data_IF_097003743799
#
_entry.id   IF_097003743799
#
_cell.length_a   1.000
_cell.length_b   1.000
_cell.length_c   1.000
_cell.angle_alpha   90.00
_cell.angle_beta   90.00
_cell.angle_gamma   90.00
#
_symmetry.space_group_name_H-M   'P 1'
#
loop_
_entity.id
_entity.type
_entity.pdbx_description
1 polymer ?
#
# COMPACT_ATOMS: atom_id res chain seq x y z
N UNK A 1 3.91 30.90 2.01
CA UNK A 1 3.13 30.64 0.75
C UNK A 1 3.79 31.25 -0.31
N UNK A 2 3.67 30.83 -1.75
CA UNK A 2 3.45 31.29 -2.85
C UNK A 2 2.43 32.13 -3.44
N UNK A 3 2.24 33.81 -3.68
CA UNK A 3 1.37 34.40 -3.76
C UNK A 3 1.50 34.86 -5.37
N UNK A 4 0.08 35.11 -5.74
CA UNK A 4 0.06 35.03 -7.36
C UNK A 4 -0.80 36.47 -7.72
N UNK A 5 -0.15 37.10 -8.28
CA UNK A 5 -0.73 38.77 -8.47
C UNK A 5 -1.36 38.77 -9.88
N UNK A 6 -2.11 40.09 -10.14
CA UNK A 6 -2.58 40.35 -11.33
C UNK A 6 -1.38 40.78 -12.00
N UNK A 7 -0.76 40.64 -12.83
CA UNK A 7 0.48 41.59 -13.15
C UNK A 7 -0.17 43.18 -13.28
N UNK A 8 -1.40 43.55 -13.99
CA UNK A 8 -2.09 44.73 -14.11
C UNK A 8 -2.64 45.29 -12.90
N UNK A 9 -2.79 44.73 -11.96
CA UNK A 9 -3.40 45.63 -10.85
C UNK A 9 -2.47 44.93 -9.79
N UNK A 10 -1.15 44.52 -9.36
CA UNK A 10 -0.46 44.57 -8.47
C UNK A 10 -1.15 44.54 -6.33
N UNK A 11 -1.32 46.06 -6.80
CA UNK A 11 -1.98 47.07 -5.24
C UNK A 11 -2.92 46.10 -5.04
N UNK A 12 -3.64 45.75 -5.98
CA UNK A 12 -5.39 44.81 -6.03
C UNK A 12 -5.02 43.71 -4.40
N UNK A 13 -3.95 43.54 -4.44
CA UNK A 13 -3.29 42.17 -3.41
C UNK A 13 -3.34 40.83 -4.31
N UNK A 14 -3.16 39.85 -3.62
CA UNK A 14 -2.85 39.07 -4.16
C UNK A 14 -4.38 38.03 -4.61
N UNK A 15 -4.19 37.15 -5.69
CA UNK A 15 -5.64 36.77 -6.40
C UNK A 15 -5.51 35.13 -6.24
N UNK A 16 -4.63 35.14 -5.51
CA UNK A 16 -4.46 33.50 -4.61
C UNK A 16 -3.54 33.11 -3.86
N UNK A 17 -3.28 32.78 -3.01
CA UNK A 17 -1.68 32.30 -2.87
C UNK A 17 -1.91 30.60 -2.17
N UNK A 18 -1.07 29.82 -2.65
CA UNK A 18 -0.80 28.38 -2.44
C UNK A 18 0.13 28.32 -0.96
N UNK A 19 -0.43 27.58 -0.25
CA UNK A 19 0.09 27.36 0.87
C UNK A 19 1.52 26.23 1.06
N UNK A 20 2.27 26.25 1.19
CA UNK A 20 3.73 25.83 1.42
C UNK A 20 4.45 25.18 2.03
N UNK A 21 4.05 24.00 2.84
CA UNK A 21 4.45 23.37 4.04
C UNK A 21 5.50 22.53 4.01
N UNK A 22 6.79 22.77 4.48
CA UNK A 22 8.35 22.30 4.43
C UNK A 22 8.79 21.28 5.30
N UNK A 23 8.29 20.15 5.43
CA UNK A 23 8.87 19.56 6.51
C UNK A 23 10.12 18.35 6.23
N UNK A 24 10.63 18.82 7.95
CA UNK A 24 11.77 17.91 7.99
C UNK A 24 11.98 16.93 9.18
N UNK A 25 11.78 15.86 8.42
CA UNK A 25 11.78 14.68 8.68
C UNK A 25 12.87 14.00 9.73
N UNK A 26 12.42 13.74 10.90
CA UNK A 26 13.65 13.04 12.16
C UNK A 26 14.11 11.92 11.79
N UNK A 27 15.37 11.58 11.69
CA UNK A 27 16.11 10.43 11.41
C UNK A 27 16.31 9.24 12.42
N UNK A 28 16.25 7.78 12.25
CA UNK A 28 16.16 6.83 12.78
C UNK A 28 17.53 6.63 13.35
N UNK A 29 17.91 6.35 14.62
CA UNK A 29 19.10 5.92 15.18
C UNK A 29 19.35 4.65 14.75
N UNK A 30 21.08 3.98 14.93
CA UNK A 30 21.26 2.69 14.55
C UNK A 30 20.22 1.77 14.82
N UNK A 31 19.75 1.65 15.43
CA UNK A 31 18.87 0.93 16.45
C UNK A 31 17.19 0.88 15.46
N UNK A 32 17.61 1.53 14.84
CA UNK A 32 15.95 1.87 13.61
C UNK A 32 14.73 2.25 14.48
N UNK A 33 14.95 3.38 15.60
CA UNK A 33 14.39 3.73 16.48
C UNK A 33 14.72 5.21 16.14
N UNK A 34 13.01 5.74 16.71
CA UNK A 34 13.37 7.77 17.17
C UNK A 34 12.58 8.00 18.27
N UNK A 35 13.45 8.71 19.48
CA UNK A 35 12.75 8.99 20.67
C UNK A 35 12.58 9.95 19.95
N UNK A 36 10.66 10.43 20.26
CA UNK A 36 10.31 11.81 19.80
C UNK A 36 10.37 12.48 21.45
N UNK A 37 11.19 11.53 22.12
CA UNK A 37 10.91 12.83 24.09
C UNK A 37 9.54 12.70 24.33
N UNK A 38 9.50 13.42 25.70
CA UNK A 38 8.46 13.43 26.16
C UNK A 38 7.89 14.79 25.81
N UNK A 39 6.22 13.85 25.59
CA UNK A 39 5.07 15.05 24.76
C UNK A 39 4.58 15.83 25.87
N UNK A 40 4.21 17.06 26.19
CA UNK A 40 3.27 17.54 26.78
C UNK A 40 2.06 17.89 26.03
N UNK A 41 0.67 17.24 26.58
CA UNK A 41 -0.49 17.64 26.10
C UNK A 41 -1.03 18.46 26.89
N UNK A 42 -1.61 19.27 26.38
CA UNK A 42 -3.43 20.13 26.81
C UNK A 42 -4.91 19.38 26.16
N UNK A 43 -5.56 19.38 26.82
CA UNK A 43 -6.73 19.37 25.88
C UNK A 43 -7.04 19.92 24.53
N UNK A 44 -7.05 19.48 23.49
CA UNK A 44 -7.39 19.56 21.96
C UNK A 44 -6.07 19.94 21.26
N UNK A 45 -4.91 19.97 22.27
CA UNK A 45 -4.02 20.22 21.89
C UNK A 45 -3.45 19.28 20.39
N UNK A 46 -2.73 19.46 19.61
CA UNK A 46 -2.30 18.50 18.54
C UNK A 46 -0.88 18.60 18.39
N UNK A 47 -0.21 17.65 18.48
CA UNK A 47 1.87 17.43 18.13
C UNK A 47 1.38 16.49 16.80
N UNK A 48 2.67 17.27 15.96
CA UNK A 48 2.37 16.51 14.86
C UNK A 48 4.27 16.39 14.25
N UNK A 49 4.70 15.04 14.28
CA UNK A 49 6.13 15.03 14.23
C UNK A 49 6.63 14.42 12.98
N UNK A 50 7.02 13.88 12.17
CA UNK A 50 7.55 13.63 10.78
C UNK A 50 8.69 12.95 11.16
N UNK A 51 8.62 11.39 10.56
CA UNK A 51 9.91 10.72 10.64
C UNK A 51 10.34 10.46 9.62
N UNK A 52 11.55 9.90 9.11
CA UNK A 52 11.95 9.52 8.12
C UNK A 52 11.73 7.88 7.78
N UNK A 53 11.47 7.04 7.66
CA UNK A 53 11.47 5.89 7.24
C UNK A 53 12.27 5.06 7.08
N UNK A 54 13.57 3.94 8.15
CA UNK A 54 14.56 3.42 6.60
C UNK A 54 14.09 2.53 5.29
N UNK A 55 14.86 3.05 5.01
CA UNK A 55 14.80 1.81 3.83
C UNK A 55 14.87 0.47 4.51
N UNK A 56 13.90 -0.70 3.80
CA UNK A 56 13.67 -1.97 4.32
C UNK A 56 12.69 -2.21 4.82
N UNK A 57 12.31 -0.80 5.87
CA UNK A 57 10.80 -1.12 6.96
C UNK A 57 9.61 -1.32 6.71
N UNK A 58 9.06 -2.51 6.48
CA UNK A 58 7.49 -2.77 6.28
C UNK A 58 6.68 -2.66 7.63
N UNK A 59 7.30 -2.16 8.64
CA UNK A 59 6.30 -2.02 9.70
C UNK A 59 6.88 -0.67 11.07
N UNK A 60 5.71 0.00 11.32
CA UNK A 60 6.21 0.66 12.37
C UNK A 60 5.55 0.54 14.00
N UNK A 61 5.84 0.51 14.71
CA UNK A 61 5.17 0.11 16.08
C UNK A 61 5.99 1.87 17.05
N UNK A 62 4.50 2.35 17.02
CA UNK A 62 4.17 3.63 17.86
C UNK A 62 4.27 3.01 19.48
N UNK A 63 5.21 3.54 20.16
CA UNK A 63 5.31 2.89 21.95
C UNK A 63 4.65 4.25 22.37
N UNK A 64 3.83 4.40 22.76
CA UNK A 64 3.24 5.61 24.35
C UNK A 64 3.50 5.13 25.19
N UNK A 65 4.06 5.72 26.25
CA UNK A 65 4.18 5.67 27.53
C UNK A 65 4.05 6.83 28.75
N UNK A 66 3.55 6.68 29.75
CA UNK A 66 3.37 7.74 30.54
C UNK A 66 4.68 8.06 30.78
N UNK A 67 4.76 9.54 31.51
CA UNK A 67 6.02 10.34 31.66
C UNK A 67 6.10 9.89 33.15
N UNK A 68 4.39 9.78 34.22
CA UNK A 68 3.99 10.08 35.41
C UNK A 68 3.20 9.02 35.67
N UNK A 69 3.47 8.16 35.88
CA UNK A 69 2.45 6.81 36.03
C UNK A 69 1.72 7.16 37.15
N UNK A 70 2.21 7.73 38.17
CA UNK A 70 1.22 8.10 39.93
C UNK A 70 0.11 8.93 39.41
N UNK A 71 0.48 10.12 38.44
CA UNK A 71 -0.73 10.56 38.16
C UNK A 71 -2.01 10.17 36.92
N UNK A 72 -1.73 8.92 36.35
CA UNK A 72 -2.70 8.46 35.52
C UNK A 72 -3.24 6.90 36.11
N UNK A 73 -2.99 7.02 37.57
CA UNK A 73 -3.56 5.90 38.25
C UNK A 73 -5.20 5.76 38.49
N UNK A 74 -5.63 6.89 38.76
CA UNK A 74 -6.44 7.74 38.91
C UNK A 74 -7.41 8.04 38.12
N UNK A 75 -6.89 8.46 36.71
CA UNK A 75 -7.56 9.15 35.51
C UNK A 75 -6.84 8.47 34.14
N UNK A 76 -7.04 7.65 33.75
CA UNK A 76 -6.38 6.85 32.46
C UNK A 76 -6.52 8.15 31.57
N UNK A 77 -5.25 8.64 30.36
CA UNK A 77 -5.29 9.71 29.73
C UNK A 77 -5.37 8.99 28.82
N UNK A 78 -6.74 9.24 27.44
CA UNK A 78 -7.36 9.18 26.30
C UNK A 78 -6.62 10.60 25.05
N UNK A 79 -6.02 9.33 24.10
CA UNK A 79 -5.46 10.29 22.54
C UNK A 79 -5.71 9.47 21.86
N UNK A 80 -6.01 10.66 20.63
CA UNK A 80 -6.25 10.31 19.22
C UNK A 80 -4.77 9.90 18.83
N UNK A 81 -4.63 8.92 18.16
CA UNK A 81 -2.99 8.30 17.27
C UNK A 81 -3.63 8.35 16.05
N UNK A 82 -3.41 9.17 15.37
CA UNK A 82 -3.35 9.14 13.59
C UNK A 82 -1.68 9.09 13.58
N UNK A 83 -1.56 7.91 12.73
CA UNK A 83 -0.14 7.38 11.26
C UNK A 83 -1.03 8.24 9.93
N UNK A 84 -0.02 8.52 9.33
CA UNK A 84 -0.15 8.38 7.83
C UNK A 84 1.07 8.68 6.92
N UNK A 85 1.41 7.80 6.14
CA UNK A 85 2.68 7.89 5.06
C UNK A 85 1.77 8.82 3.62
N UNK A 86 2.72 9.75 2.86
CA UNK A 86 2.25 10.60 1.57
C UNK A 86 3.20 10.00 1.11
N UNK A 87 2.06 9.12 -0.59
CA UNK A 87 2.69 8.43 -0.96
C UNK A 87 2.86 9.73 -2.17
N UNK A 88 3.87 10.00 -3.19
CA UNK A 88 4.00 10.95 -4.23
C UNK A 88 3.28 9.40 -5.52
N UNK A 89 2.96 10.74 -6.23
CA UNK A 89 1.66 9.78 -7.11
C UNK A 89 0.39 9.42 -7.03
N UNK A 90 -0.05 9.30 -5.89
CA UNK A 90 -1.22 8.27 -5.37
C UNK A 90 -2.33 9.05 -4.28
N UNK A 91 -3.64 9.08 -4.76
CA UNK A 91 -4.72 9.43 -4.95
C UNK A 91 -5.43 9.29 -3.19
N UNK A 92 -4.98 7.73 -3.07
CA UNK A 92 -5.26 6.77 -2.06
C UNK A 92 -4.79 6.77 -0.60
N UNK A 93 -5.11 6.93 0.17
CA UNK A 93 -3.82 6.90 1.40
C UNK A 93 -4.27 5.04 2.04
N UNK A 94 -3.38 4.26 1.22
CA UNK A 94 -2.92 2.76 1.43
C UNK A 94 -2.93 2.53 2.92
N UNK A 95 -1.51 3.81 3.64
CA UNK A 95 -1.06 3.36 4.88
C UNK A 95 -1.41 4.68 5.59
N UNK A 96 -2.58 4.36 6.44
CA UNK A 96 -3.26 5.15 7.38
C UNK A 96 -3.56 4.59 8.19
N UNK A 97 -3.46 5.00 9.41
CA UNK A 97 -3.56 4.52 11.11
C UNK A 97 -4.86 5.44 12.14
N UNK A 98 -5.82 4.87 12.64
CA UNK A 98 -6.45 6.36 13.17
C UNK A 98 -7.25 5.22 14.08
N UNK A 99 -6.39 5.61 15.82
CA UNK A 99 -6.85 4.58 16.70
C UNK A 99 -6.90 5.63 17.67
N UNK A 100 -7.77 5.10 18.84
CA UNK A 100 -8.18 5.65 20.18
C UNK A 100 -7.04 5.10 21.36
N UNK A 101 -6.60 5.12 22.07
CA UNK A 101 -5.19 5.06 22.69
C UNK A 101 -5.30 5.58 24.29
N UNK A 102 -5.56 4.30 25.42
CA UNK A 102 -5.66 4.57 26.63
C UNK A 102 -4.73 4.80 27.75
N UNK A 103 -4.20 5.26 28.08
CA UNK A 103 -2.77 4.98 29.14
C UNK A 103 -3.09 5.49 30.26
N UNK A 104 -2.59 3.88 31.00
CA UNK A 104 -3.20 4.59 32.84
C UNK A 104 -4.32 3.29 33.21
N UNK A 105 -5.00 2.88 32.01
CA UNK A 105 -5.82 1.84 32.53
C UNK A 105 -5.86 0.22 33.07
N UNK A 106 -5.80 0.50 34.46
CA UNK A 106 -5.62 -1.15 34.71
C UNK A 106 -6.51 -1.76 34.20
N UNK A 107 -5.67 -2.38 33.50
CA UNK A 107 -6.68 -4.17 32.63
C UNK A 107 -7.07 -5.13 34.26
N UNK A 108 -8.03 -5.27 33.94
CA UNK A 108 -8.57 -6.41 35.27
C UNK A 108 -8.36 -7.63 34.61
N UNK A 109 -6.99 -8.13 34.37
CA UNK A 109 -7.08 -9.26 34.43
C UNK A 109 -5.97 -10.31 35.48
N UNK A 110 -6.58 -11.55 35.73
CA UNK A 110 -6.08 -11.97 36.44
C UNK A 110 -4.77 -12.33 37.15
N UNK A 111 -3.93 -11.39 37.84
CA UNK A 111 -2.81 -11.70 38.40
C UNK A 111 -2.20 -10.00 38.50
N UNK A 112 -1.94 -9.57 39.45
CA UNK A 112 -1.35 -8.66 40.34
C UNK A 112 -0.21 -7.64 39.85
N UNK A 113 -0.22 -7.58 38.56
CA UNK A 113 0.77 -6.69 37.74
C UNK A 113 0.94 -5.49 38.11
N UNK A 114 1.74 -4.77 38.55
CA UNK A 114 1.69 -2.88 38.34
C UNK A 114 1.37 -2.33 37.07
N UNK A 115 0.04 -1.92 36.54
CA UNK A 115 -0.58 -1.57 35.41
C UNK A 115 0.83 -1.08 34.35
N UNK A 116 0.96 -2.06 33.72
CA UNK A 116 1.88 -1.42 32.72
C UNK A 116 1.64 -0.06 31.38
N UNK A 117 2.29 1.08 32.11
CA UNK A 117 1.65 2.04 31.35
C UNK A 117 2.22 2.59 30.03
N UNK A 118 2.31 1.26 29.64
CA UNK A 118 2.89 1.35 28.05
C UNK A 118 1.92 1.43 27.15
N UNK A 119 1.27 1.21 25.97
CA UNK A 119 0.59 1.47 25.21
C UNK A 119 1.37 1.24 23.40
N UNK A 120 1.17 0.47 22.94
CA UNK A 120 2.02 0.19 21.30
C UNK A 120 0.95 -0.24 20.47
N UNK A 121 1.04 0.97 19.30
CA UNK A 121 0.49 0.80 17.83
C UNK A 121 1.31 0.07 17.19
N UNK A 122 1.14 -1.02 16.33
CA UNK A 122 1.52 -1.21 14.92
C UNK A 122 0.74 -0.49 13.72
N UNK A 123 1.66 -0.55 12.43
CA UNK A 123 0.86 0.01 11.43
C UNK A 123 2.31 -0.87 10.51
N UNK A 124 1.70 -0.75 9.01
CA UNK A 124 2.40 -1.24 8.16
C UNK A 124 2.95 0.05 7.30
N UNK A 125 4.10 0.25 6.94
CA UNK A 125 5.12 1.55 6.37
C UNK A 125 5.73 1.70 4.94
N UNK A 126 6.08 2.17 4.11
CA UNK A 126 6.52 1.96 2.76
C UNK A 126 7.90 2.49 3.58
N UNK A 127 9.35 2.24 3.36
CA UNK A 127 10.74 2.45 3.67
C UNK A 127 11.03 3.11 2.58
N UNK A 128 11.78 4.57 3.04
CA UNK A 128 12.18 5.37 2.32
C UNK A 128 11.05 6.18 2.41
N UNK A 129 9.53 6.26 2.34
CA UNK A 129 8.87 7.68 2.43
C UNK A 129 8.63 8.06 4.18
N UNK A 130 8.44 9.46 4.19
CA UNK A 130 8.15 9.73 5.42
C UNK A 130 7.25 9.41 6.17
N UNK A 131 6.58 9.24 7.43
CA UNK A 131 6.01 8.82 8.35
C UNK A 131 5.07 10.20 9.46
N UNK A 132 4.13 10.43 9.40
CA UNK A 132 3.54 11.42 9.50
C UNK A 132 2.97 10.78 11.25
N UNK A 133 3.38 11.27 12.30
CA UNK A 133 3.06 10.85 13.59
C UNK A 133 2.20 12.18 14.36
N UNK A 134 0.84 12.06 14.45
CA UNK A 134 -0.32 12.89 15.21
C UNK A 134 -0.72 12.22 16.08
N UNK A 135 -0.38 12.74 17.18
CA UNK A 135 -1.12 12.82 18.61
C UNK A 135 -1.79 13.86 19.19
N UNK A 136 -3.38 13.55 19.81
CA UNK A 136 -3.62 14.25 20.29
C UNK A 136 -4.87 13.60 21.38
N UNK A 137 -4.66 15.01 22.61
CA UNK A 137 -5.26 14.47 23.70
C UNK A 137 -6.96 14.69 23.41
N UNK A 138 -7.54 13.71 24.20
CA UNK A 138 -8.34 13.83 24.26
C UNK A 138 -9.22 14.86 24.41
N UNK A 139 -10.57 15.56 23.91
CA UNK A 139 -11.01 17.05 24.01
C UNK A 139 -12.06 17.05 25.61
N UNK A 140 -12.29 16.36 25.75
CA UNK A 140 -13.04 15.84 27.22
C UNK A 140 -12.33 15.67 28.43
N UNK A 141 -11.08 15.60 27.74
CA UNK A 141 -10.02 15.29 29.70
C UNK A 141 -9.72 16.57 30.24
N UNK A 142 -9.54 16.79 31.06
CA UNK A 142 -9.22 17.74 31.97
C UNK A 142 -7.61 17.50 32.68
N UNK A 143 -7.20 18.61 32.29
CA UNK A 143 -5.31 18.67 32.82
C UNK A 143 -4.39 18.24 31.85
N UNK A 144 -3.25 18.82 32.07
CA UNK A 144 -2.00 18.30 31.11
C UNK A 144 -1.47 16.85 31.60
N UNK A 145 -1.15 16.30 30.26
CA UNK A 145 -0.55 14.95 30.68
C UNK A 145 0.88 14.93 29.41
N UNK A 146 1.62 14.38 30.23
CA UNK A 146 2.91 14.19 29.69
C UNK A 146 3.26 12.29 29.26
N UNK A 147 3.91 12.38 27.70
CA UNK A 147 3.94 11.27 27.35
C UNK A 147 4.95 11.07 26.24
N UNK A 148 5.70 10.15 27.06
CA UNK A 148 7.16 10.05 26.41
C UNK A 148 6.65 9.04 25.29
N UNK A 149 7.20 9.19 23.83
CA UNK A 149 6.33 8.94 22.68
C UNK A 149 7.99 8.21 21.55
N UNK A 150 7.83 7.11 21.50
CA UNK A 150 8.95 6.84 20.73
C UNK A 150 8.61 5.73 19.73
N UNK A 151 9.39 5.72 18.27
CA UNK A 151 8.62 5.30 16.74
C UNK A 151 10.10 3.89 16.46
N UNK A 152 9.57 3.15 16.46
CA UNK A 152 10.56 2.00 15.90
C UNK A 152 10.11 1.05 15.15
N UNK A 153 11.59 0.55 14.10
CA UNK A 153 10.98 0.22 12.71
C UNK A 153 11.38 -1.21 12.85
N UNK A 154 10.35 -2.28 12.06
CA UNK A 154 11.26 -3.45 11.87
C UNK A 154 10.45 -3.98 10.19
N UNK A 155 11.22 -4.54 9.37
CA UNK A 155 10.87 -5.28 8.16
C UNK A 155 11.81 -6.32 7.74
N UNK A 156 10.54 -7.15 7.12
CA UNK A 156 11.43 -8.77 6.28
C UNK A 156 11.25 -7.91 5.01
N UNK A 157 11.94 -8.20 3.97
CA UNK A 157 12.13 -8.38 2.46
C UNK A 157 12.46 -8.89 1.57
N UNK A 158 11.70 -9.80 0.80
CA UNK A 158 12.74 -10.47 -0.42
C UNK A 158 13.94 -9.80 -0.62
N UNK A 159 14.66 -10.77 -0.78
CA UNK A 159 16.36 -10.68 -0.89
C UNK A 159 16.55 -10.55 -2.59
N UNK A 160 15.81 -11.22 -3.35
CA UNK A 160 15.89 -11.34 -4.65
C UNK A 160 14.49 -10.33 -5.19
N UNK A 161 14.67 -8.78 -5.18
CA UNK A 161 14.16 -7.96 -5.65
C UNK A 161 13.88 -8.40 -6.97
N UNK A 162 12.72 -9.28 -6.85
CA UNK A 162 11.83 -8.98 -8.15
C UNK A 162 11.27 -6.71 -8.58
N UNK A 163 12.17 -6.43 -9.43
CA UNK A 163 11.93 -5.36 -9.96
C UNK A 163 11.45 -4.30 -9.12
N UNK A 164 11.10 -4.34 -7.77
CA UNK A 164 10.17 -3.24 -7.18
C UNK A 164 11.06 -2.65 -5.88
N UNK A 165 12.20 -3.29 -5.86
CA UNK A 165 13.16 -3.12 -4.48
C UNK A 165 14.31 -2.30 -4.49
N UNK A 166 14.69 -2.13 -6.74
CA UNK A 166 15.85 -1.16 -6.60
C UNK A 166 15.54 0.17 -6.00
N UNK A 167 14.64 0.83 -5.66
CA UNK A 167 15.08 1.84 -4.78
C UNK A 167 13.91 2.26 -3.22
N UNK A 168 14.17 0.69 -2.25
CA UNK A 168 13.73 0.76 -0.89
C UNK A 168 11.94 1.04 -0.83
N UNK A 169 11.21 0.71 -1.63
CA UNK A 169 9.85 0.77 -1.78
C UNK A 169 9.40 -0.36 -1.46
N UNK A 170 8.04 -0.38 -0.99
CA UNK A 170 7.43 -1.65 -0.59
C UNK A 170 7.23 -2.81 -1.09
N UNK A 171 7.01 -3.64 -1.31
CA UNK A 171 6.22 -4.25 -2.36
C UNK A 171 4.67 -4.09 -1.86
N UNK A 172 4.45 -3.23 -2.65
CA UNK A 172 3.05 -2.61 -3.78
C UNK A 172 2.19 -3.52 -3.93
N UNK A 173 2.82 -4.63 -4.93
CA UNK A 173 1.87 -5.50 -5.57
C UNK A 173 2.08 -6.63 -5.27
N UNK A 174 2.35 -6.83 -3.72
CA UNK A 174 2.86 -8.21 -3.46
C UNK A 174 3.38 -8.79 -3.86
N UNK A 175 3.94 -10.83 -3.56
CA UNK A 175 4.83 -11.39 -4.51
C UNK A 175 3.62 -11.99 -5.42
N UNK A 176 4.20 -12.09 -6.47
CA UNK A 176 3.80 -12.92 -7.54
C UNK A 176 4.15 -14.38 -7.99
N UNK A 177 3.42 -15.47 -7.28
CA UNK A 177 3.99 -16.70 -7.79
C UNK A 177 3.84 -17.11 -8.72
N UNK A 178 4.41 -18.11 -10.22
CA UNK A 178 3.96 -18.86 -11.35
C UNK A 178 4.01 -19.80 -10.67
N UNK A 179 2.81 -20.78 -11.00
CA UNK A 179 2.78 -22.26 -10.91
C UNK A 179 3.57 -23.23 -12.22
N UNK A 180 4.61 -22.37 -12.47
CA UNK A 180 5.13 -23.25 -13.59
C UNK A 180 6.25 -24.31 -13.04
N UNK A 181 6.59 -23.49 -11.88
CA UNK A 181 7.39 -24.79 -11.35
C UNK A 181 6.80 -25.61 -10.11
N UNK A 182 7.54 -26.14 -9.83
CA UNK A 182 6.67 -27.34 -8.82
C UNK A 182 7.34 -27.07 -7.16
N UNK A 183 8.60 -26.26 -7.40
CA UNK A 183 9.09 -25.61 -5.80
C UNK A 183 9.24 -24.32 -6.65
N UNK A 184 8.93 -23.14 -5.82
CA UNK A 184 9.69 -21.61 -5.50
C UNK A 184 10.28 -21.77 -4.46
N UNK A 185 11.97 -20.75 -5.29
CA UNK A 185 12.25 -20.02 -4.03
C UNK A 185 11.96 -19.23 -3.70
N UNK A 186 12.18 -18.20 -2.50
CA UNK A 186 12.41 -16.77 -2.34
C UNK A 186 13.28 -16.64 -1.16
N UNK A 187 14.08 -15.76 -1.15
CA UNK A 187 14.78 -15.37 -0.52
C UNK A 187 14.44 -14.34 0.36
N UNK A 188 14.34 -14.13 1.81
CA UNK A 188 14.40 -12.61 2.42
C UNK A 188 14.86 -12.29 3.21
N UNK A 189 15.54 -11.05 3.72
CA UNK A 189 16.13 -10.36 4.43
C UNK A 189 15.53 -9.58 5.84
N UNK A 190 16.01 -9.34 6.83
CA UNK A 190 15.88 -8.19 8.26
C UNK A 190 16.75 -6.88 7.47
N UNK A 191 16.07 -6.10 6.94
CA UNK A 191 17.59 -4.78 6.54
C UNK A 191 17.92 -4.30 7.60
N UNK A 192 16.48 -3.95 8.39
CA UNK A 192 16.42 -2.76 9.27
C UNK A 192 17.02 -2.87 10.80
N UNK A 193 16.65 -4.06 10.98
CA UNK A 193 17.42 -5.15 12.21
C UNK A 193 16.99 -6.33 12.70
N UNK A 194 17.62 -7.05 13.40
CA UNK A 194 17.26 -8.35 13.82
C UNK A 194 15.82 -8.49 13.98
N UNK A 195 15.23 -9.57 13.62
CA UNK A 195 13.64 -9.75 13.60
C UNK A 195 13.85 -11.47 14.68
N UNK A 196 12.60 -11.42 15.45
CA UNK A 196 12.55 -12.43 16.19
C UNK A 196 11.29 -12.86 16.41
N UNK A 197 10.61 -14.47 16.34
CA UNK A 197 9.93 -15.12 16.37
C UNK A 197 9.01 -15.41 15.25
N UNK A 198 9.97 -15.34 13.92
CA UNK A 198 9.46 -14.85 12.21
C UNK A 198 8.93 -16.11 12.10
N UNK A 199 7.42 -16.49 11.97
CA UNK A 199 7.14 -17.67 11.66
C UNK A 199 6.82 -17.27 9.80
N UNK A 200 7.00 -17.32 9.03
CA UNK A 200 6.38 -16.77 7.40
C UNK A 200 5.53 -17.33 7.00
N UNK A 201 4.59 -17.48 6.41
CA UNK A 201 3.92 -17.86 5.86
C UNK A 201 3.43 -17.20 4.70
N UNK A 202 3.07 -17.81 3.57
CA UNK A 202 2.71 -17.01 1.98
C UNK A 202 0.93 -17.55 2.27
N UNK A 203 -0.09 -16.35 1.54
CA UNK A 203 -1.21 -16.93 1.54
C UNK A 203 -1.76 -15.86 0.22
N UNK A 204 -2.55 -17.34 -0.50
CA UNK A 204 -2.33 -16.51 -1.79
C UNK A 204 -4.03 -16.09 -2.01
N UNK A 205 -4.56 -14.31 -2.35
CA UNK A 205 -5.50 -13.16 -2.30
C UNK A 205 -6.43 -13.44 -3.53
N UNK A 206 -5.57 -13.55 -4.15
CA UNK A 206 -5.72 -13.18 -5.23
C UNK A 206 -5.20 -13.49 -6.48
N UNK A 207 -5.92 -14.17 -7.65
CA UNK A 207 -5.08 -14.21 -8.79
C UNK A 207 -4.32 -13.33 -10.14
N UNK A 208 -3.73 -13.64 -10.83
CA UNK A 208 -3.41 -12.42 -11.38
C UNK A 208 -3.37 -13.14 -13.34
N UNK A 209 -4.20 -11.95 -13.71
CA UNK A 209 -4.48 -12.30 -15.43
C UNK A 209 -3.77 -10.89 -15.94
N UNK A 210 -3.03 -11.51 -17.52
CA UNK A 210 -2.18 -10.32 -18.04
C UNK A 210 -3.18 -10.11 -19.32
N UNK A 211 -4.05 -9.60 -19.44
CA UNK A 211 -4.28 -9.06 -20.93
C UNK A 211 -3.68 -9.02 -21.85
N UNK A 212 -4.03 -8.70 -23.28
CA UNK A 212 -3.39 -7.92 -24.13
C UNK A 212 -4.71 -7.33 -24.93
N UNK A 213 -4.70 -6.25 -25.39
CA UNK A 213 -5.65 -5.59 -25.93
C UNK A 213 -6.28 -6.39 -27.55
N UNK A 214 -7.28 -6.58 -27.30
CA UNK A 214 -8.07 -7.35 -28.55
C UNK A 214 -8.02 -6.60 -29.79
N UNK A 215 -8.54 -4.97 -29.41
CA UNK A 215 -8.70 -4.14 -30.48
C UNK A 215 -7.87 -2.81 -29.47
N UNK A 216 -7.55 -2.04 -30.28
CA UNK A 216 -6.77 -0.56 -30.52
C UNK A 216 -7.19 0.25 -31.67
N UNK A 217 -7.83 1.11 -31.33
CA UNK A 217 -7.76 2.39 -31.93
C UNK A 217 -7.93 3.73 -31.42
N UNK A 218 -6.91 4.84 -32.53
CA UNK A 218 -7.18 5.99 -31.95
C UNK A 218 -7.67 7.12 -33.05
N UNK A 219 -8.79 7.68 -32.25
CA UNK A 219 -9.27 8.42 -33.34
C UNK A 219 -9.27 10.25 -32.31
N UNK A 220 -9.72 11.01 -33.61
CA UNK A 220 -9.48 12.53 -33.22
C UNK A 220 -11.01 12.94 -32.80
N UNK A 221 -11.17 13.38 -31.10
CA UNK A 221 -12.24 13.86 -30.81
C UNK A 221 -12.84 15.29 -31.69
N UNK A 222 -14.28 15.62 -31.37
CA UNK A 222 -14.90 16.50 -31.70
C UNK A 222 -14.37 17.89 -31.48
N UNK A 223 -13.72 18.77 -32.28
CA UNK A 223 -12.88 19.89 -32.41
C UNK A 223 -13.99 20.83 -31.48
N UNK A 224 -15.22 21.05 -32.06
CA UNK A 224 -16.10 22.20 -31.52
C UNK A 224 -16.55 21.50 -29.75
N UNK A 225 -16.19 20.62 -29.31
CA UNK A 225 -16.88 20.12 -28.00
C UNK A 225 -15.53 19.61 -26.72
N UNK A 226 -14.44 19.34 -27.72
CA UNK A 226 -13.17 18.10 -26.98
C UNK A 226 -11.86 18.67 -27.36
N UNK A 227 -11.60 19.84 -26.96
CA UNK A 227 -10.59 20.73 -27.03
C UNK A 227 -9.61 20.82 -25.09
N UNK A 228 -8.26 20.67 -25.45
CA UNK A 228 -7.21 21.07 -24.39
C UNK A 228 -7.95 22.66 -23.61
N UNK A 229 -8.14 22.48 -22.63
CA UNK A 229 -8.02 23.69 -21.85
C UNK A 229 -7.44 25.07 -22.23
N UNK A 230 -6.17 25.28 -21.92
CA UNK A 230 -5.48 25.63 -21.50
C UNK A 230 -4.85 25.80 -23.02
N UNK A 231 -4.65 25.19 -23.74
CA UNK A 231 -3.63 25.07 -25.23
C UNK A 231 -4.94 25.36 -26.71
N UNK A 232 -6.23 24.86 -26.06
CA UNK A 232 -7.40 24.89 -27.38
C UNK A 232 -6.76 23.66 -28.37
N UNK A 233 -5.91 22.97 -28.45
CA UNK A 233 -5.22 21.96 -29.33
C UNK A 233 -6.42 21.00 -29.70
N UNK A 234 -6.45 20.81 -30.49
CA UNK A 234 -7.61 19.21 -30.26
C UNK A 234 -7.55 18.14 -29.47
N UNK A 235 -8.27 17.06 -29.19
CA UNK A 235 -7.65 15.80 -28.44
C UNK A 235 -7.72 14.95 -29.24
N UNK A 236 -6.88 13.77 -29.08
CA UNK A 236 -7.32 12.15 -29.25
C UNK A 236 -8.25 11.33 -28.50
N UNK A 237 -8.30 10.26 -28.81
CA UNK A 237 -8.67 9.26 -27.78
C UNK A 237 -8.32 7.84 -28.11
N UNK A 238 -7.29 7.35 -27.49
CA UNK A 238 -7.06 5.64 -27.62
C UNK A 238 -7.72 5.07 -26.75
N UNK A 239 -8.72 4.49 -27.64
CA UNK A 239 -9.47 3.24 -26.81
C UNK A 239 -8.77 1.64 -27.22
N UNK A 240 -9.33 0.91 -26.39
CA UNK A 240 -8.12 0.12 -25.87
C UNK A 240 -9.32 -1.29 -25.35
N UNK A 241 -9.50 -2.67 -26.17
CA UNK A 241 -10.81 -3.35 -26.20
C UNK A 241 -9.83 -4.51 -25.41
N UNK A 242 -10.58 -5.22 -24.23
CA UNK A 242 -9.68 -6.40 -23.39
C UNK A 242 -10.89 -7.59 -23.64
N UNK A 243 -10.31 -9.15 -23.69
CA UNK A 243 -11.55 -9.75 -23.85
C UNK A 243 -10.96 -10.10 -21.86
N UNK A 244 -12.02 -10.46 -21.53
CA UNK A 244 -12.23 -10.80 -19.79
C UNK A 244 -13.14 -12.06 -19.65
N UNK A 245 -12.70 -13.02 -20.04
CA UNK A 245 -13.72 -14.03 -19.01
C UNK A 245 -13.57 -14.17 -17.27
N UNK A 246 -14.72 -13.97 -17.10
CA UNK A 246 -14.75 -14.55 -15.28
C UNK A 246 -15.62 -16.40 -14.97
N UNK A 247 -14.86 -16.92 -14.36
CA UNK A 247 -16.24 -18.42 -13.65
C UNK A 247 -16.60 -18.10 -13.09
N UNK A 248 -16.73 -17.04 -12.69
CA UNK A 248 -18.06 -17.00 -11.32
C UNK A 248 -18.47 -15.92 -11.00
N UNK A 249 -19.96 -15.80 -10.65
CA UNK A 249 -20.99 -14.60 -10.71
C UNK A 249 -20.18 -13.76 -8.93
N UNK A 250 -20.63 -12.45 -9.22
CA UNK A 250 -19.42 -11.66 -7.86
C UNK A 250 -18.49 -11.44 -7.82
N UNK A 251 -17.42 -11.65 -8.84
CA UNK A 251 -16.19 -11.53 -8.94
C UNK A 251 -15.68 -9.66 -8.97
N UNK A 252 -14.69 -9.81 -7.95
CA UNK A 252 -13.79 -8.48 -7.57
C UNK A 252 -13.02 -8.27 -8.17
N UNK A 253 -12.64 -7.60 -8.89
CA UNK A 253 -11.40 -7.25 -9.76
C UNK A 253 -10.71 -5.91 -9.29
N UNK A 254 -9.05 -6.35 -9.48
CA UNK A 254 -8.28 -4.84 -9.46
C UNK A 254 -7.84 -4.92 -10.50
N UNK A 255 -8.17 -3.72 -11.07
CA UNK A 255 -7.47 -3.54 -12.42
C UNK A 255 -6.12 -2.65 -12.68
N UNK A 256 -4.88 -3.06 -13.39
CA UNK A 256 -3.94 -1.88 -13.05
C UNK A 256 -3.16 -1.90 -14.56
N UNK A 257 -3.22 -0.42 -15.22
CA UNK A 257 -1.68 -0.20 -16.30
C UNK A 257 -0.94 0.26 -15.39
N UNK A 258 0.24 -0.42 -15.36
CA UNK A 258 1.61 0.15 -14.33
C UNK A 258 2.29 0.85 -15.59
N UNK A 259 2.28 0.66 -16.68
CA UNK A 259 2.65 2.02 -17.81
C UNK A 259 1.92 3.19 -17.51
N UNK A 260 0.96 3.45 -17.34
CA UNK A 260 -0.02 4.64 -17.36
C UNK A 260 -0.67 5.05 -15.67
N UNK A 261 -0.84 4.26 -14.99
CA UNK A 261 -1.00 4.23 -13.60
C UNK A 261 -0.34 5.68 -12.58
N UNK A 262 1.03 5.65 -13.23
CA UNK A 262 1.71 6.78 -13.00
C UNK A 262 1.66 7.97 -13.54
N UNK A 263 1.30 8.12 -14.39
CA UNK A 263 1.06 9.37 -15.64
C UNK A 263 0.00 9.90 -15.41
N UNK A 264 -0.96 9.10 -14.78
CA UNK A 264 -2.28 9.62 -14.51
C UNK A 264 -2.09 11.25 -13.64
N UNK A 265 -1.46 10.92 -12.63
CA UNK A 265 -1.16 12.03 -11.63
C UNK A 265 -0.42 13.22 -12.31
N UNK A 266 -0.06 12.34 -13.46
CA UNK A 266 1.25 13.80 -13.88
C UNK A 266 0.29 14.41 -14.57
N UNK A 267 -0.76 14.39 -14.61
CA UNK A 267 -1.69 15.25 -15.60
C UNK A 267 -1.16 15.10 -17.32
N UNK A 268 -0.41 13.81 -17.55
CA UNK A 268 0.11 13.07 -18.74
C UNK A 268 -1.23 13.11 -19.74
N UNK A 269 -1.87 12.31 -19.34
CA UNK A 269 -3.42 12.27 -20.04
C UNK A 269 -4.56 13.30 -19.42
N UNK A 270 -5.25 13.52 -20.51
CA UNK A 270 -6.58 14.42 -19.82
C UNK A 270 -7.54 13.85 -19.47
N UNK A 271 -7.55 12.62 -19.77
CA UNK A 271 -8.38 11.64 -19.09
C UNK A 271 -8.23 10.32 -19.15
N UNK A 272 -8.71 9.27 -18.50
CA UNK A 272 -8.55 8.22 -18.40
C UNK A 272 -9.77 7.95 -17.82
N UNK A 273 -10.47 6.41 -18.48
CA UNK A 273 -11.89 6.13 -18.51
C UNK A 273 -11.87 4.43 -18.31
N UNK A 274 -12.24 3.69 -17.72
CA UNK A 274 -12.29 2.33 -18.30
C UNK A 274 -14.02 2.17 -17.82
N UNK A 275 -14.41 0.95 -18.71
CA UNK A 275 -15.97 0.61 -18.69
C UNK A 275 -15.84 -0.94 -18.72
N UNK A 276 -16.67 -1.49 -18.49
CA UNK A 276 -16.92 -3.27 -18.39
C UNK A 276 -18.48 -3.24 -19.19
N UNK A 277 -18.50 -4.23 -20.20
CA UNK A 277 -19.47 -4.61 -20.87
C UNK A 277 -19.54 -6.13 -20.99
N UNK A 278 -20.91 -6.26 -21.12
CA UNK A 278 -21.02 -7.92 -20.90
C UNK A 278 -20.54 -8.27 -22.56
N UNK A 279 -21.06 -9.79 -22.89
CA UNK A 279 -20.86 -10.15 -23.90
C UNK A 279 -21.55 -9.78 -25.47
N UNK A 280 -23.06 -9.02 -24.98
CA UNK A 280 -23.85 -8.55 -25.74
C UNK A 280 -23.56 -6.93 -25.68
N UNK A 281 -22.71 -6.67 -25.19
CA UNK A 281 -22.30 -5.19 -25.31
C UNK A 281 -23.24 -4.26 -24.25
N UNK A 282 -23.84 -4.79 -23.01
CA UNK A 282 -24.19 -3.70 -22.48
C UNK A 282 -23.48 -3.65 -21.30
N UNK A 283 -24.07 -2.28 -20.86
CA UNK A 283 -23.27 -1.48 -19.93
C UNK A 283 -22.86 -2.24 -18.49
N UNK A 284 -22.12 -2.42 -17.94
CA UNK A 284 -21.85 -3.03 -16.50
C UNK A 284 -21.62 -1.98 -15.28
N UNK A 285 -20.51 -1.47 -15.67
CA UNK A 285 -19.89 -0.80 -14.48
C UNK A 285 -18.78 0.04 -15.34
N UNK A 286 -18.44 1.32 -14.46
CA UNK A 286 -17.47 2.22 -15.39
C UNK A 286 -16.62 2.58 -13.71
N UNK A 287 -15.22 2.92 -14.41
CA UNK A 287 -14.75 3.93 -13.47
C UNK A 287 -13.75 5.54 -14.38
N UNK A 288 -13.68 6.17 -13.65
CA UNK A 288 -12.93 7.34 -13.79
C UNK A 288 -11.94 7.19 -13.42
N UNK A 289 -10.63 7.80 -13.52
CA UNK A 289 -9.47 8.59 -13.26
C UNK A 289 -8.37 7.30 -12.47
N UNK A 290 -9.13 6.17 -11.53
CA UNK A 290 -8.35 5.11 -10.26
C UNK A 290 -9.30 3.90 -10.28
N UNK A 291 -8.37 2.80 -10.34
CA UNK A 291 -7.99 2.00 -10.08
C UNK A 291 -8.66 1.32 -8.66
N UNK A 292 -9.95 1.15 -8.22
CA UNK A 292 -10.62 0.56 -7.18
C UNK A 292 -11.19 -0.56 -7.80
N UNK A 293 -11.29 -1.34 -6.83
CA UNK A 293 -12.15 -2.75 -6.73
C UNK A 293 -13.20 -2.66 -7.57
N UNK A 294 -13.08 -3.28 -8.46
CA UNK A 294 -14.78 -3.62 -9.23
C UNK A 294 -15.51 -4.61 -9.30
N UNK A 295 -16.74 -5.01 -8.85
CA UNK A 295 -17.53 -5.68 -8.83
C UNK A 295 -18.25 -6.39 -9.96
N UNK A 296 -17.75 -7.27 -10.82
CA UNK A 296 -18.71 -8.00 -11.62
C UNK A 296 -19.81 -9.01 -11.14
N UNK A 297 -20.98 -9.29 -11.25
CA UNK A 297 -22.12 -9.72 -10.54
C UNK A 297 -23.01 -10.72 -11.80
N UNK A 298 -22.11 -10.96 -12.80
CA UNK A 298 -22.00 -11.92 -13.62
C UNK A 298 -21.07 -12.75 -14.24
N UNK A 299 -21.09 -14.01 -14.29
CA UNK A 299 -20.21 -14.81 -15.18
C UNK A 299 -20.04 -14.67 -16.95
N UNK A 300 -19.02 -15.36 -17.24
CA UNK A 300 -18.69 -15.32 -19.08
C UNK A 300 -17.86 -14.53 -19.27
N UNK A 301 -17.87 -14.26 -20.57
CA UNK A 301 -17.02 -13.10 -21.30
C UNK A 301 -17.51 -11.83 -20.75
N UNK A 302 -16.29 -10.63 -20.86
CA UNK A 302 -16.70 -9.48 -20.79
C UNK A 302 -15.67 -8.70 -21.28
N UNK A 303 -16.17 -7.61 -22.40
CA UNK A 303 -15.26 -6.54 -22.45
C UNK A 303 -15.21 -5.58 -21.48
N UNK A 304 -13.43 -5.49 -21.68
CA UNK A 304 -12.67 -4.14 -20.72
C UNK A 304 -12.71 -2.68 -21.72
N UNK A 305 -13.12 -1.99 -21.81
CA UNK A 305 -12.68 -0.88 -22.65
C UNK A 305 -12.45 -0.08 -21.98
N UNK A 306 -11.01 0.56 -22.35
CA UNK A 306 -10.29 1.47 -21.71
C UNK A 306 -9.86 2.27 -22.62
N UNK A 307 -10.52 4.31 -22.15
CA UNK A 307 -10.20 5.25 -22.94
C UNK A 307 -9.01 6.08 -22.74
N UNK A 308 -8.55 6.45 -22.95
CA UNK A 308 -7.14 7.39 -22.73
C UNK A 308 -7.36 8.56 -23.65
N UNK A 309 -7.42 10.15 -23.32
CA UNK A 309 -7.60 11.25 -24.00
C UNK A 309 -6.39 11.96 -23.47
N UNK A 310 -5.74 12.36 -24.73
CA UNK A 310 -4.85 13.06 -25.12
C UNK A 310 -4.52 13.75 -26.21
N UNK A 311 -3.30 15.03 -26.00
CA UNK A 311 -3.38 16.08 -27.13
C UNK A 311 -2.47 15.42 -28.26
N UNK A 312 -1.85 14.48 -28.01
CA UNK A 312 -0.25 14.04 -29.45
C UNK A 312 -0.96 12.46 -29.31
N UNK A 313 -1.87 12.38 -30.54
CA UNK A 313 -1.90 11.03 -31.10
C UNK A 313 -0.63 10.14 -31.20
N UNK A 314 0.64 10.70 -31.62
CA UNK A 314 1.88 10.10 -31.19
C UNK A 314 2.59 9.26 -30.54
N UNK A 315 1.85 10.35 -28.93
CA UNK A 315 1.99 9.67 -27.80
C UNK A 315 1.36 8.18 -27.53
N UNK A 316 0.25 8.36 -28.13
CA UNK A 316 -1.07 7.60 -27.96
C UNK A 316 -0.56 5.90 -28.48
N UNK A 317 -0.13 6.27 -29.72
CA UNK A 317 0.69 4.96 -30.90
C UNK A 317 1.23 4.54 -30.01
N UNK A 318 2.58 4.67 -29.03
CA UNK A 318 3.30 3.98 -28.08
C UNK A 318 2.47 2.96 -26.84
N UNK A 319 1.19 3.66 -27.02
CA UNK A 319 0.57 2.69 -25.96
C UNK A 319 -0.57 1.76 -26.20
N UNK A 320 -1.00 1.15 -27.84
CA UNK A 320 -1.75 0.59 -28.15
C UNK A 320 -1.35 -1.05 -27.84
N UNK A 321 -0.10 -1.39 -27.66
CA UNK A 321 -0.28 -2.84 -26.91
C UNK A 321 0.30 -3.23 -25.19
N UNK A 322 -0.15 -2.04 -24.98
CA UNK A 322 -0.47 -1.55 -23.26
C UNK A 322 -1.21 -2.86 -22.43
N UNK A 323 -0.17 -3.92 -21.85
CA UNK A 323 -1.19 -4.86 -21.19
C UNK A 323 -1.69 -4.57 -19.69
N UNK A 324 -2.98 -4.93 -19.92
CA UNK A 324 -3.90 -4.77 -18.36
C UNK A 324 -3.48 -6.18 -17.74
N UNK A 325 -3.55 -5.84 -16.50
CA UNK A 325 -3.32 -6.72 -15.41
C UNK A 325 -4.44 -6.72 -14.46
N UNK A 326 -5.03 -7.66 -14.69
CA UNK A 326 -6.27 -7.90 -13.71
C UNK A 326 -6.04 -9.15 -12.44
N UNK A 327 -6.23 -8.18 -11.66
CA UNK A 327 -6.10 -9.23 -10.28
C UNK A 327 -7.85 -9.68 -9.74
N UNK A 328 -8.00 -10.93 -10.08
CA UNK A 328 -9.07 -11.51 -9.35
C UNK A 328 -9.06 -11.64 -7.83
N UNK A 329 -9.66 -11.38 -7.26
CA UNK A 329 -9.88 -11.59 -5.72
C UNK A 329 -10.69 -13.03 -5.78
N UNK A 330 -9.72 -13.85 -4.74
CA UNK A 330 -10.21 -15.08 -4.42
C UNK A 330 -11.46 -15.12 -3.41
N UNK A 331 -12.32 -16.26 -3.58
CA UNK A 331 -13.70 -16.10 -3.10
C UNK A 331 -13.05 -16.49 -1.21
N UNK A 332 -11.81 -17.87 -1.00
CA UNK A 332 -10.97 -17.85 -0.02
C UNK A 332 -9.54 -17.92 -0.42
N UNK A 333 -9.07 -17.45 0.97
CA UNK A 333 -7.30 -17.08 0.79
C UNK A 333 -6.83 -18.43 0.73
N UNK A 334 -5.73 -19.15 -0.12
CA UNK A 334 -5.08 -20.44 -0.27
C UNK A 334 -3.68 -19.68 0.22
N UNK A 335 -2.96 -20.82 1.72
CA UNK A 335 -2.28 -21.29 2.42
C UNK A 335 -1.21 -21.83 1.77
N UNK A 336 0.04 -21.63 0.88
CA UNK A 336 0.75 -22.20 0.63
C UNK A 336 1.50 -22.63 1.68
N UNK A 337 2.02 -24.05 1.29
CA UNK A 337 2.92 -25.22 2.09
C UNK A 337 4.23 -24.22 2.23
N UNK A 338 5.09 -23.43 2.81
CA UNK A 338 6.50 -23.31 3.14
C UNK A 338 7.37 -23.91 4.00
N UNK A 339 8.57 -23.86 3.70
CA UNK A 339 9.69 -24.92 4.34
C UNK A 339 11.03 -23.93 4.19
N UNK A 340 11.94 -24.40 5.18
CA UNK A 340 13.46 -23.58 4.94
C UNK A 340 14.65 -24.20 4.12
N UNK A 341 14.22 -25.68 3.71
CA UNK A 341 14.68 -26.33 3.28
C UNK A 341 14.35 -27.21 2.23
N UNK A 342 14.73 -27.04 0.62
CA UNK A 342 14.55 -27.65 -0.36
C UNK A 342 13.76 -29.28 -0.05
N UNK A 343 14.39 -30.33 0.60
CA UNK A 343 14.40 -31.55 1.05
C UNK A 343 13.22 -32.16 1.54
N UNK A 344 12.49 -31.33 2.60
CA UNK A 344 11.36 -30.49 3.13
C UNK A 344 10.24 -30.57 2.29
N UNK A 345 9.93 -29.70 1.46
CA UNK A 345 9.13 -30.28 0.63
C UNK A 345 8.48 -31.30 -0.16
N UNK A 346 9.52 -32.04 -0.42
CA UNK A 346 9.51 -33.58 -1.04
C UNK A 346 9.70 -34.81 0.04
N UNK A 347 9.59 -34.27 1.25
CA UNK A 347 9.54 -35.34 2.33
C UNK A 347 8.22 -35.08 3.24
N UNK A 348 7.18 -36.00 3.68
CA UNK A 348 6.09 -35.15 3.97
C UNK A 348 6.68 -36.10 5.61
N UNK A 349 7.70 -36.37 6.35
CA UNK A 349 8.81 -36.08 7.64
C UNK A 349 8.37 -35.27 8.23
N UNK A 350 7.95 -34.50 8.91
CA UNK A 350 7.89 -33.95 10.00
C UNK A 350 9.26 -32.99 10.70
N UNK A 351 10.23 -34.12 10.45
CA UNK A 351 11.15 -34.07 11.39
C UNK A 351 12.97 -33.36 10.86
N UNK A 352 12.96 -32.89 9.49
CA UNK A 352 13.60 -32.19 8.97
C UNK A 352 14.08 -31.04 9.84
N UNK A 353 14.76 -30.93 10.57
CA UNK A 353 14.89 -29.80 11.30
C UNK A 353 16.25 -28.97 10.60
N UNK A 354 15.57 -28.23 9.76
CA UNK A 354 16.60 -27.47 8.92
C UNK A 354 17.51 -26.54 9.77
N UNK A 355 18.83 -27.07 9.97
CA UNK A 355 19.71 -26.39 10.71
C UNK A 355 20.44 -25.01 10.50
N UNK A 356 19.44 -24.39 9.75
CA UNK A 356 19.40 -23.00 9.49
C UNK A 356 18.68 -21.69 9.89
N UNK A 357 17.22 -22.23 10.42
CA UNK A 357 16.51 -21.82 11.16
C UNK A 357 15.69 -22.19 12.25
N UNK A 358 16.26 -21.83 13.73
CA UNK A 358 16.10 -22.69 14.98
C UNK A 358 15.60 -21.61 15.90
N UNK A 359 14.46 -21.47 16.29
CA UNK A 359 13.90 -20.36 16.97
C UNK A 359 13.06 -19.00 16.52
N UNK A 360 13.38 -19.10 15.13
CA UNK A 360 12.54 -17.79 14.72
C UNK A 360 13.41 -16.34 14.86
N UNK A 361 14.31 -16.69 14.85
CA UNK A 361 15.62 -15.36 14.61
C UNK A 361 16.13 -15.22 13.53
N UNK A 362 16.10 -13.78 13.03
CA UNK A 362 16.91 -13.50 11.89
C UNK A 362 18.10 -12.10 11.94
N UNK A 363 19.17 -12.53 12.36
CA UNK A 363 20.18 -11.19 11.97
C UNK A 363 19.93 -10.50 10.91
N UNK A 364 19.98 -8.77 11.36
CA UNK A 364 20.27 -7.98 10.81
C UNK A 364 21.29 -8.37 9.54
N UNK A 365 20.51 -8.28 8.42
CA UNK A 365 21.27 -8.25 6.93
C UNK A 365 21.27 -9.58 6.70
N UNK A 366 20.64 -10.70 7.41
CA UNK A 366 20.97 -12.30 6.64
C UNK A 366 19.97 -12.75 5.72
N UNK A 367 20.31 -13.88 4.97
CA UNK A 367 19.46 -13.90 3.84
C UNK A 367 19.09 -14.92 4.14
N UNK A 368 18.11 -15.47 4.28
CA UNK A 368 17.48 -16.83 4.68
C UNK A 368 16.11 -17.18 3.57
N UNK A 369 16.30 -18.46 3.07
CA UNK A 369 15.73 -19.15 1.88
C UNK A 369 14.28 -19.42 2.22
N UNK A 370 13.44 -19.00 1.56
CA UNK A 370 12.11 -20.28 2.10
C UNK A 370 12.05 -20.68 0.74
N UNK A 371 11.24 -21.86 1.22
CA UNK A 371 11.22 -22.44 -0.38
C UNK A 371 9.71 -22.71 -0.63
N UNK A 372 8.79 -23.13 -1.39
CA UNK A 372 7.48 -22.60 -1.63
C UNK A 372 6.60 -24.00 -2.10
N UNK A 373 5.76 -24.80 -1.71
CA UNK A 373 5.33 -25.66 -2.61
C UNK A 373 4.51 -25.02 -3.43
N UNK A 374 4.66 -24.89 -5.20
CA UNK A 374 3.28 -24.70 -5.40
C UNK A 374 2.48 -25.76 -6.17
N UNK A 375 2.55 -27.15 -5.89
CA UNK A 375 2.41 -27.96 -6.88
C UNK A 375 1.00 -28.10 -5.64
N UNK A 376 1.09 -28.48 -4.46
CA UNK A 376 0.16 -28.93 -3.65
C UNK A 376 -1.02 -28.01 -3.50
N UNK A 377 -0.71 -26.64 -3.62
CA UNK A 377 -2.09 -26.26 -3.88
C UNK A 377 -3.00 -26.31 -5.06
N UNK A 378 -4.33 -26.78 -4.54
CA UNK A 378 -5.42 -26.67 -5.30
C UNK A 378 -5.57 -25.44 -6.11
N UNK A 379 -5.20 -25.18 -7.06
CA UNK A 379 -5.50 -23.87 -7.33
C UNK A 379 -6.99 -24.04 -8.30
N UNK A 380 -8.03 -23.29 -7.61
CA UNK A 380 -9.39 -22.90 -8.08
C UNK A 380 -8.88 -22.50 -9.63
N UNK A 381 -10.48 -23.18 -10.32
CA UNK A 381 -10.41 -22.65 -11.30
C UNK A 381 -10.04 -21.46 -11.99
N UNK A 382 -10.42 -20.30 -10.97
CA UNK A 382 -10.76 -19.08 -11.26
C UNK A 382 -8.97 -18.46 -11.19
N UNK A 383 -8.01 -19.14 -11.20
CA UNK A 383 -6.80 -18.87 -10.76
C UNK A 383 -6.10 -19.82 -11.93
N UNK A 384 -6.76 -20.52 -12.70
CA UNK A 384 -5.66 -21.69 -13.60
C UNK A 384 -5.93 -20.12 -14.81
N UNK A 385 -4.30 -20.80 -15.51
CA UNK A 385 -3.67 -20.06 -16.53
C UNK A 385 -4.65 -20.00 -17.54
N UNK A 386 -5.04 -18.50 -18.12
CA UNK A 386 -5.96 -18.38 -19.24
C UNK A 386 -5.01 -18.86 -20.14
N UNK A 387 -5.30 -19.71 -21.50
CA UNK A 387 -5.01 -20.08 -22.38
C UNK A 387 -4.32 -19.02 -23.48
#
# INVERSE_FOLDING_TARGET
SIDAYDSTDVDRGPVFSIPVTVTKPLHVDASACVDLGTLQFRPTEIVRRFVAVPPGATRAHIVLRASNAAALESSPALFYLHCMQLEPATRFRKFFMRERVSIGHKSYGAGGGSAEQKETKTMDVIGGATLEVCLAQFWNQLGAHDIDVRVEFNGIVPANGGGALAEGGPLRAGITVHGSNAVARLDFIAPVRPEYDVSPSIVLTKARKTLRPHEAVISPLGAERDTHLATGSALYKLELDYRLETTREETQLCLHMPAVDTQIYENWADNFALAIFDANKRYLISQISYTSPLLIKQCGESLVRVQIRHRSAKDLEALKDIPLLVDVVLKSSIRLTTKFDMASIFTSTVNSSAAVYRGGFIAKGSRIPLFIDTIGAAVPSEAAPGD
#
